data_IF_881941606055
#
_entry.id   IF_881941606055
#
_cell.length_a   1.000
_cell.length_b   1.000
_cell.length_c   1.000
_cell.angle_alpha   90.00
_cell.angle_beta   90.00
_cell.angle_gamma   90.00
#
_symmetry.space_group_name_H-M   'P 1'
#
loop_
_entity.id
_entity.type
_entity.pdbx_description
1 polymer ?
#
# COMPACT_ATOMS: atom_id res chain seq x y z
N UNK A 1 8.15 15.04 -11.49
CA UNK A 1 8.48 16.24 -11.25
C UNK A 1 7.64 16.93 -10.39
N UNK A 2 6.28 17.13 -9.84
CA UNK A 2 5.95 18.33 -8.56
C UNK A 2 6.72 17.54 -7.32
N UNK A 3 6.85 15.59 -7.46
CA UNK A 3 7.59 15.59 -5.75
C UNK A 3 8.75 15.82 -5.64
N UNK A 4 9.65 15.54 -6.40
CA UNK A 4 10.65 15.83 -6.55
C UNK A 4 11.43 17.52 -6.46
N UNK A 5 10.13 18.15 -6.88
CA UNK A 5 10.72 19.73 -6.77
C UNK A 5 10.08 19.92 -5.35
N UNK A 6 9.02 19.46 -4.79
CA UNK A 6 9.00 19.28 -2.96
C UNK A 6 9.91 18.93 -2.43
N UNK A 7 10.57 17.82 -2.49
CA UNK A 7 11.51 17.20 -1.98
C UNK A 7 12.69 18.27 -1.69
N UNK A 8 13.32 18.76 -2.51
CA UNK A 8 13.87 19.97 -2.95
C UNK A 8 13.81 21.21 -1.73
N UNK A 9 12.62 21.83 -2.09
CA UNK A 9 11.77 22.47 -1.46
C UNK A 9 11.61 22.41 0.03
N UNK A 10 11.36 21.21 0.21
CA UNK A 10 11.48 20.97 1.57
C UNK A 10 12.89 20.39 2.89
N UNK A 11 13.98 20.01 1.40
CA UNK A 11 15.18 20.09 1.87
C UNK A 11 15.39 18.14 2.23
N UNK A 12 14.58 17.21 1.70
CA UNK A 12 14.14 16.61 2.38
C UNK A 12 14.51 15.14 1.50
N UNK A 13 15.44 15.29 0.13
CA UNK A 13 15.91 14.80 -1.05
C UNK A 13 16.56 13.49 -0.23
N UNK A 14 17.59 13.85 0.57
CA UNK A 14 18.25 12.52 0.95
C UNK A 14 17.54 11.22 1.42
N UNK A 15 16.39 11.55 2.17
CA UNK A 15 15.95 10.52 2.69
C UNK A 15 14.60 9.89 1.84
N UNK A 16 14.93 10.76 0.72
CA UNK A 16 13.45 9.83 -0.38
C UNK A 16 14.65 10.04 -1.96
N UNK A 17 13.89 8.35 -1.79
CA UNK A 17 14.17 7.39 -3.00
C UNK A 17 13.19 7.33 -4.06
N UNK A 18 13.45 7.41 -5.28
CA UNK A 18 12.66 7.17 -6.55
C UNK A 18 12.78 5.96 -7.32
N UNK A 19 12.48 5.50 -7.45
CA UNK A 19 12.68 3.58 -8.01
C UNK A 19 12.21 3.47 -8.84
N UNK A 20 11.16 4.54 -9.38
CA UNK A 20 10.46 4.58 -10.78
C UNK A 20 9.74 3.26 -11.25
N UNK A 21 9.57 2.70 -12.21
CA UNK A 21 8.24 1.84 -12.40
C UNK A 21 9.32 -0.19 -11.73
N UNK A 22 8.55 -0.48 -11.00
CA UNK A 22 9.54 -1.65 -10.51
C UNK A 22 8.62 -2.98 -11.05
N UNK A 23 9.66 -3.96 -11.67
CA UNK A 23 9.19 -4.93 -12.30
C UNK A 23 8.55 -6.09 -10.86
N UNK A 24 9.22 -5.89 -10.01
CA UNK A 24 8.75 -6.83 -8.71
C UNK A 24 8.73 -5.83 -7.51
N UNK A 25 7.42 -5.64 -7.31
CA UNK A 25 7.25 -4.78 -6.19
C UNK A 25 7.00 -5.75 -4.90
N UNK A 26 7.31 -6.99 -4.90
CA UNK A 26 7.83 -7.86 -3.06
C UNK A 26 8.90 -7.48 -2.81
N UNK A 27 10.12 -7.37 -3.39
CA UNK A 27 11.36 -7.21 -2.66
C UNK A 27 11.44 -5.98 -1.95
N UNK A 28 10.51 -4.79 -1.85
CA UNK A 28 10.44 -3.32 -1.54
C UNK A 28 9.50 -3.53 -0.48
N UNK A 29 8.25 -4.24 -0.83
CA UNK A 29 7.44 -4.50 0.61
C UNK A 29 7.97 -5.48 1.04
N UNK A 30 9.41 -6.51 1.09
CA UNK A 30 9.59 -7.42 2.25
C UNK A 30 10.30 -6.62 3.38
N UNK A 31 10.87 -5.41 2.81
CA UNK A 31 12.01 -4.27 3.72
C UNK A 31 11.04 -2.80 4.21
N UNK A 32 9.93 -2.64 3.91
CA UNK A 32 8.88 -1.77 4.22
C UNK A 32 8.46 -2.20 5.70
N UNK A 33 8.05 -0.86 6.30
CA UNK A 33 7.43 -1.11 7.36
C UNK A 33 5.68 -0.59 7.66
N UNK A 34 6.09 0.45 6.62
CA UNK A 34 4.39 1.17 6.06
C UNK A 34 4.37 1.50 4.80
N UNK A 35 2.93 1.08 4.37
CA UNK A 35 2.92 1.50 2.91
C UNK A 35 1.68 2.54 2.98
N UNK A 36 2.29 3.58 2.46
CA UNK A 36 1.21 4.48 2.39
C UNK A 36 0.40 4.96 0.88
N UNK A 37 -0.45 4.24 1.05
CA UNK A 37 -1.62 4.96 -0.48
C UNK A 37 -2.71 5.36 -0.80
N UNK A 38 -1.99 6.83 -0.73
CA UNK A 38 -3.08 7.99 -1.03
C UNK A 38 -3.97 8.19 -2.32
N UNK A 39 -4.48 7.20 -2.71
CA UNK A 39 -5.26 6.58 -4.37
C UNK A 39 -6.80 7.60 -4.24
N UNK A 40 -6.65 8.37 -5.23
CA UNK A 40 -8.06 9.35 -5.55
C UNK A 40 -9.11 8.13 -6.16
N UNK A 41 -8.62 7.13 -6.62
CA UNK A 41 -9.56 6.18 -7.27
C UNK A 41 -8.73 4.83 -7.28
N UNK A 42 -9.55 3.68 -6.61
CA UNK A 42 -9.31 2.74 -6.19
C UNK A 42 -9.83 1.39 -6.69
N UNK A 43 -10.16 0.37 -7.15
CA UNK A 43 -11.11 -0.59 -7.46
C UNK A 43 -11.27 -1.17 -6.43
N UNK A 44 -10.19 -2.46 -6.19
CA UNK A 44 -9.80 -3.34 -5.35
C UNK A 44 -8.95 -3.33 -4.35
N UNK A 45 -7.82 -2.49 -4.54
CA UNK A 45 -6.98 -2.29 -3.74
C UNK A 45 -5.78 -3.21 -3.46
N UNK A 46 -5.75 -4.37 -4.60
CA UNK A 46 -4.85 -5.21 -4.79
C UNK A 46 -3.06 -4.84 -4.07
N UNK A 47 -2.56 -3.93 -4.34
CA UNK A 47 -1.36 -3.45 -3.66
C UNK A 47 -1.49 -3.26 -2.24
N UNK A 48 -2.45 -2.90 -1.68
CA UNK A 48 -2.42 -2.68 -0.29
C UNK A 48 -2.92 -3.93 0.03
N UNK A 49 -3.70 -4.64 -0.45
CA UNK A 49 -3.43 -6.27 0.12
C UNK A 49 -1.67 -7.16 0.10
N UNK A 50 -1.34 -6.79 -1.56
CA UNK A 50 0.08 -7.51 -1.74
C UNK A 50 0.89 -6.91 -0.35
N UNK A 51 0.54 -5.56 -0.18
CA UNK A 51 1.90 -5.40 1.20
C UNK A 51 0.95 -5.87 2.35
N UNK A 52 -0.45 -5.85 2.79
CA UNK A 52 -0.36 -6.86 3.91
C UNK A 52 0.53 -8.26 4.21
N UNK A 53 -0.24 -8.92 2.75
CA UNK A 53 0.56 -10.14 2.47
C UNK A 53 1.78 -10.37 2.38
N UNK A 54 2.77 -9.30 2.64
CA UNK A 54 4.06 -8.88 2.98
C UNK A 54 4.32 -8.26 4.17
N UNK A 55 3.13 -9.04 5.57
CA UNK A 55 3.33 -8.14 6.61
C UNK A 55 3.72 -6.74 6.83
N UNK A 56 3.20 -5.68 6.13
CA UNK A 56 3.29 -4.04 6.15
C UNK A 56 1.85 -3.98 6.15
N UNK A 57 2.14 -2.19 7.47
CA UNK A 57 0.91 -1.83 7.62
C UNK A 57 0.47 -1.08 6.87
N UNK A 58 -0.71 -0.99 6.39
CA UNK A 58 -1.06 0.49 5.48
C UNK A 58 -1.92 1.48 5.43
N UNK A 59 -1.82 2.60 5.13
CA UNK A 59 -1.82 4.11 5.78
C UNK A 59 -2.88 4.38 4.08
N UNK A 60 -3.96 4.26 4.09
CA UNK A 60 -4.59 4.86 2.80
C UNK A 60 -5.73 5.18 2.58
N UNK A 61 -6.24 6.27 1.69
CA UNK A 61 -7.65 6.73 1.48
C UNK A 61 -8.84 5.45 1.86
N UNK A 62 -10.07 5.89 1.32
CA UNK A 62 -11.00 5.11 2.00
C UNK A 62 -11.65 5.13 0.92
N UNK A 63 -11.31 5.05 -0.37
CA UNK A 63 -11.75 5.03 -1.95
C UNK A 63 -12.12 3.81 -2.41
N UNK A 64 -12.81 3.39 -3.68
CA UNK A 64 -12.92 2.50 -3.78
C UNK A 64 -12.98 0.88 -2.86
N UNK A 65 -12.63 -0.04 -3.10
CA UNK A 65 -12.41 -1.12 -2.14
C UNK A 65 -11.74 -1.28 -1.16
N UNK A 66 -10.82 -0.01 -0.47
CA UNK A 66 -9.37 -0.01 0.12
C UNK A 66 -10.82 -0.41 1.42
N UNK A 67 -11.77 0.20 1.50
CA UNK A 67 -12.25 -0.08 2.75
C UNK A 67 -12.55 -1.42 3.54
N UNK A 68 -12.61 -2.44 2.83
CA UNK A 68 -12.69 -3.62 2.94
C UNK A 68 -11.39 -4.25 3.03
N UNK A 69 -10.23 -4.25 2.67
CA UNK A 69 -9.04 -4.58 2.45
C UNK A 69 -8.26 -3.95 3.49
N UNK A 70 -8.03 -2.77 3.88
CA UNK A 70 -7.41 -1.62 4.93
C UNK A 70 -9.01 -1.51 6.27
N UNK A 71 -8.89 -2.10 7.26
CA UNK A 71 -9.56 -2.14 8.52
C UNK A 71 -8.49 -0.58 9.19
N UNK A 72 -9.74 -0.27 9.34
CA UNK A 72 -9.22 1.24 10.17
C UNK A 72 -9.06 1.30 11.30
N UNK A 73 -7.66 1.66 12.00
CA UNK A 73 -7.60 1.24 13.19
C UNK A 73 -6.89 -0.12 13.81
N UNK A 74 -6.77 -1.51 12.83
CA UNK A 74 -5.90 -2.50 12.78
C UNK A 74 -5.28 -2.92 12.42
N UNK A 75 -5.51 -2.84 10.76
CA UNK A 75 -4.51 -3.62 10.02
C UNK A 75 -3.67 -1.95 8.94
N UNK A 76 -4.29 -0.99 9.54
CA UNK A 76 -3.65 0.25 9.34
C UNK A 76 -4.31 1.36 9.23
N UNK A 77 -4.47 2.18 8.95
CA UNK A 77 -5.48 3.62 8.90
C UNK A 77 -6.19 4.25 7.59
N UNK A 78 -7.58 4.50 7.31
CA UNK A 78 -7.97 5.16 6.66
C UNK A 78 -8.68 6.60 7.18
N UNK A 79 -8.05 7.29 5.55
CA UNK A 79 -8.35 8.96 5.79
C UNK A 79 -9.46 8.63 4.09
N UNK A 80 -9.54 10.04 4.57
CA UNK A 80 -10.63 11.21 3.46
C UNK A 80 -9.67 11.25 2.32
N UNK A 81 -9.96 11.10 1.05
CA UNK A 81 -8.88 11.95 -0.08
C UNK A 81 -8.52 13.03 0.19
N UNK A 82 -7.30 13.32 -0.17
CA UNK A 82 -6.58 14.40 0.33
C UNK A 82 -6.34 15.05 1.72
N UNK A 83 -6.68 14.24 2.78
CA UNK A 83 -6.80 14.53 3.98
C UNK A 83 -5.13 14.20 4.48
N UNK A 84 -4.04 14.94 4.05
CA UNK A 84 -2.68 15.03 4.48
C UNK A 84 -2.34 15.03 5.74
N UNK A 85 -3.26 15.69 6.10
CA UNK A 85 -2.73 16.11 7.95
C UNK A 85 -3.08 14.31 8.95
N UNK A 86 -4.16 13.75 8.28
CA UNK A 86 -4.51 12.50 9.34
C UNK A 86 -3.63 11.43 8.82
N UNK A 87 -3.53 11.24 6.96
CA UNK A 87 -2.54 10.57 7.00
C UNK A 87 -1.03 10.37 7.82
N UNK A 88 -0.55 12.03 7.70
CA UNK A 88 0.21 11.92 8.42
C UNK A 88 0.69 11.69 10.29
N UNK A 89 -0.39 11.72 10.95
CA UNK A 89 -0.29 11.57 11.95
C UNK A 89 -0.67 10.46 12.44
N UNK A 90 -1.61 9.51 11.54
CA UNK A 90 -1.77 8.45 11.45
C UNK A 90 -0.04 7.67 11.09
N UNK A 91 0.45 7.59 10.07
CA UNK A 91 1.62 7.12 9.92
C UNK A 91 2.98 7.35 11.33
N UNK A 92 2.94 8.98 11.51
CA UNK A 92 3.65 8.96 12.59
C UNK A 92 3.24 8.48 13.90
N UNK A 93 1.96 8.02 13.97
CA UNK A 93 1.75 7.34 15.30
C UNK A 93 2.12 5.77 15.58
N UNK A 94 2.12 5.04 14.21
CA UNK A 94 2.81 4.04 14.16
C UNK A 94 4.48 3.58 14.19
N UNK A 95 5.07 4.29 13.26
CA UNK A 95 6.44 4.79 13.62
C UNK A 95 7.14 5.26 14.88
N UNK A 96 5.99 6.04 15.60
CA UNK A 96 6.71 6.17 16.97
C UNK A 96 6.94 5.57 18.53
N UNK A 97 5.92 3.70 17.72
CA UNK A 97 5.33 2.99 18.95
C UNK A 97 5.73 1.36 18.00
N UNK A 98 6.91 1.14 18.40
CA UNK A 98 7.11 -0.51 17.90
C UNK A 98 6.20 -1.25 18.07
N UNK A 99 5.86 -1.26 19.09
CA UNK A 99 4.99 -2.25 19.74
C UNK A 99 3.64 -2.59 18.93
N UNK A 100 2.82 -1.30 19.07
CA UNK A 100 1.46 -0.65 18.00
C UNK A 100 2.17 -1.23 16.38
N UNK A 101 3.07 -0.85 16.02
CA UNK A 101 3.37 -1.38 14.41
C UNK A 101 3.55 -2.60 14.46
N UNK A 102 3.85 -3.31 15.46
CA UNK A 102 3.85 -5.07 15.32
C UNK A 102 2.70 -5.46 14.88
N UNK A 103 1.68 -4.84 16.18
CA UNK A 103 0.42 -5.62 16.11
C UNK A 103 -0.12 -5.04 14.75
N UNK A 104 -0.07 -4.13 14.25
CA UNK A 104 -0.69 -3.86 12.94
C UNK A 104 -0.24 -4.31 11.60
N UNK A 105 1.24 -4.66 11.91
CA UNK A 105 2.04 -5.65 10.69
C UNK A 105 1.01 -7.11 10.80
N UNK A 106 0.77 -7.65 12.07
CA UNK A 106 0.41 -8.95 12.31
C UNK A 106 -1.21 -9.22 11.87
N UNK A 107 -1.61 -8.21 12.03
CA UNK A 107 -3.14 -7.98 11.78
C UNK A 107 -3.30 -7.79 10.20
N UNK A 108 -2.41 -6.86 9.66
CA UNK A 108 -2.75 -7.14 8.15
C UNK A 108 -1.93 -8.26 7.63
N UNK A 109 -1.08 -8.76 8.10
CA UNK A 109 -1.02 -10.30 7.37
C UNK A 109 -1.75 -11.10 7.85
N UNK A 110 -2.67 -11.62 8.70
CA UNK A 110 -3.67 -12.37 9.04
C UNK A 110 -5.30 -11.88 8.28
N UNK A 111 -5.35 -10.42 8.20
CA UNK A 111 -6.23 -9.95 7.39
C UNK A 111 -6.45 -10.70 6.17
N UNK A 112 -4.51 -10.32 5.51
CA UNK A 112 -4.48 -10.86 4.08
C UNK A 112 -4.92 -12.29 3.52
N UNK A 113 -4.78 -12.75 4.69
CA UNK A 113 -5.36 -14.41 4.73
C UNK A 113 -6.72 -14.65 4.51
N UNK A 114 -7.62 -14.08 5.06
CA UNK A 114 -8.70 -13.97 4.86
C UNK A 114 -9.48 -14.32 3.73
N UNK A 115 -8.89 -13.30 2.49
CA UNK A 115 -9.09 -13.27 1.27
C UNK A 115 -8.49 -14.44 0.46
N UNK A 116 -9.34 -15.06 -0.35
CA UNK A 116 -8.95 -16.23 -0.85
C UNK A 116 -7.74 -16.15 -2.01
N UNK A 117 -6.48 -15.53 -1.51
CA UNK A 117 -5.65 -15.16 -2.72
C UNK A 117 -5.26 -16.58 -3.69
N UNK A 118 -5.22 -17.50 -3.21
CA UNK A 118 -4.89 -18.38 -4.31
C UNK A 118 -5.96 -18.34 -5.17
N UNK A 119 -7.14 -17.89 -5.08
CA UNK A 119 -8.42 -17.95 -6.23
C UNK A 119 -8.07 -16.49 -6.98
N UNK A 120 -7.57 -15.62 -6.14
CA UNK A 120 -7.80 -13.73 -6.76
C UNK A 120 -6.79 -13.97 -7.46
N UNK A 121 -5.27 -14.54 -7.31
CA UNK A 121 -3.91 -14.33 -8.10
C UNK A 121 -4.17 -15.15 -8.95
N UNK A 122 -4.79 -16.30 -9.38
CA UNK A 122 -4.76 -16.63 -10.85
C UNK A 122 -6.14 -15.98 -11.85
N UNK A 123 -6.99 -15.48 -11.20
CA UNK A 123 -8.00 -14.62 -11.29
C UNK A 123 -7.29 -13.15 -12.80
N UNK A 124 -6.25 -13.09 -11.50
CA UNK A 124 -5.58 -11.78 -11.97
C UNK A 124 -4.53 -12.23 -13.18
N UNK A 125 -3.42 -13.08 -12.93
CA UNK A 125 -2.88 -13.55 -13.95
C UNK A 125 -3.55 -14.23 -15.35
N UNK A 126 -4.92 -15.02 -15.25
CA UNK A 126 -5.49 -15.13 -16.56
C UNK A 126 -5.66 -13.33 -17.35
N UNK A 127 -5.96 -12.67 -16.84
CA UNK A 127 -6.52 -11.33 -17.36
C UNK A 127 -5.14 -10.61 -17.95
N UNK A 128 -3.66 -10.69 -16.90
CA UNK A 128 -2.70 -10.55 -17.60
C UNK A 128 -2.11 -11.29 -18.79
N UNK A 129 -2.53 -12.48 -18.91
CA UNK A 129 -2.28 -13.48 -19.86
C UNK A 129 -2.64 -13.16 -21.00
N UNK A 130 -4.62 -12.37 -20.59
CA UNK A 130 -5.43 -12.37 -22.12
C UNK A 130 -4.89 -10.79 -22.65
N UNK A 131 -4.21 -10.15 -21.80
CA UNK A 131 -3.96 -8.70 -22.41
C UNK A 131 -2.47 -8.67 -23.40
N UNK A 132 -1.80 -9.56 -22.78
CA UNK A 132 -0.48 -10.23 -22.72
C UNK A 132 -0.81 -10.40 -24.68
N UNK A 133 -1.70 -11.74 -24.34
CA UNK A 133 -1.97 -12.32 -26.08
C UNK A 133 -2.59 -10.85 -26.54
N UNK A 134 -3.22 -10.03 -26.09
CA UNK A 134 -3.53 -9.29 -26.82
C UNK A 134 -2.25 -8.27 -27.62
N UNK A 135 -1.66 -7.69 -26.88
CA UNK A 135 -0.46 -6.94 -27.18
C UNK A 135 0.07 -7.44 -28.00
N UNK A 136 0.65 -9.22 -28.24
CA UNK A 136 1.63 -9.69 -29.16
C UNK A 136 0.82 -10.09 -30.08
N UNK A 137 -0.19 -9.72 -30.42
CA UNK A 137 -1.24 -10.07 -31.91
C UNK A 137 -1.69 -9.11 -32.51
#
# INVERSE_FOLDING_TARGET
LKVEQLCRKLGICDKVKFLGKLKVIEKMLSIADIFILPSETESFGLVALEAMASKVAVISTNTGGLPEVNIDGKTGYLSEVGDVNKMTTDTLSLLIDNEKLNIFKENALAHAYTFDLPNILPQYEVVYQELSCKIKS
#
